data_IF_665197678200
#
_entry.id   IF_665197678200
#
_cell.length_a   1.000
_cell.length_b   1.000
_cell.length_c   1.000
_cell.angle_alpha   90.00
_cell.angle_beta   90.00
_cell.angle_gamma   90.00
#
_symmetry.space_group_name_H-M   'P 1'
#
loop_
_entity.id
_entity.type
_entity.pdbx_description
1 polymer ?
#
# COMPACT_ATOMS: atom_id res chain seq x y z
N UNK A 1 77.94 6.34 36.11
CA UNK A 1 77.33 5.67 34.40
C UNK A 1 75.77 6.07 34.58
N UNK A 2 74.85 7.18 33.85
CA UNK A 2 73.74 7.37 34.01
C UNK A 2 72.63 5.84 33.48
N UNK A 3 71.94 5.47 34.31
CA UNK A 3 70.99 4.63 33.37
C UNK A 3 69.50 5.21 33.92
N UNK A 4 68.34 6.13 32.74
CA UNK A 4 67.41 6.37 32.90
C UNK A 4 66.35 5.23 32.30
N UNK A 5 65.59 5.08 33.29
CA UNK A 5 64.69 3.99 32.75
C UNK A 5 63.05 4.95 32.81
N UNK A 6 62.60 4.13 31.38
CA UNK A 6 61.10 5.04 31.08
C UNK A 6 60.07 5.00 31.32
N UNK A 7 59.29 5.48 31.19
CA UNK A 7 57.72 5.76 31.79
C UNK A 7 56.73 4.38 30.77
N UNK A 8 55.81 4.19 31.91
CA UNK A 8 54.70 3.26 30.99
C UNK A 8 53.50 3.77 31.42
N UNK A 9 52.75 4.75 30.51
CA UNK A 9 51.55 5.56 30.80
C UNK A 9 50.47 4.61 30.28
N UNK A 10 50.02 3.42 30.61
CA UNK A 10 48.82 2.93 29.84
C UNK A 10 47.77 3.60 28.80
N UNK A 11 47.64 3.98 27.96
CA UNK A 11 46.90 4.54 27.08
C UNK A 11 45.60 3.76 26.59
N UNK A 12 44.32 3.49 27.89
CA UNK A 12 43.50 2.92 27.34
C UNK A 12 42.60 3.33 26.08
N UNK A 13 42.60 2.64 25.06
CA UNK A 13 41.81 3.25 23.84
C UNK A 13 40.63 2.62 23.88
N UNK A 14 39.28 3.51 24.21
CA UNK A 14 37.92 2.55 24.17
C UNK A 14 37.55 2.57 22.56
N UNK A 15 37.56 2.00 21.99
CA UNK A 15 36.98 1.49 21.00
C UNK A 15 35.39 1.65 20.50
N UNK A 16 35.03 2.83 20.48
CA UNK A 16 33.17 2.89 19.77
C UNK A 16 33.14 2.94 18.77
N UNK A 17 32.84 1.22 18.78
CA UNK A 17 31.98 0.76 17.27
C UNK A 17 30.96 1.86 16.98
N UNK A 18 30.74 2.38 16.29
CA UNK A 18 30.08 3.02 15.86
C UNK A 18 29.15 2.07 14.54
N UNK A 19 27.70 1.23 15.53
CA UNK A 19 26.71 0.56 14.79
C UNK A 19 26.47 1.16 13.63
N UNK A 20 26.42 0.82 12.28
CA UNK A 20 26.22 1.50 10.98
C UNK A 20 24.57 0.42 10.96
N UNK A 21 24.17 1.50 11.02
CA UNK A 21 22.66 1.14 10.61
C UNK A 21 22.34 0.78 9.22
N UNK A 22 22.08 -0.59 9.41
CA UNK A 22 21.81 -1.61 8.23
C UNK A 22 20.41 -1.02 7.64
N UNK A 23 20.44 -0.49 6.57
CA UNK A 23 19.01 0.25 5.92
C UNK A 23 18.51 -1.19 5.28
N UNK A 24 16.98 -1.35 6.07
CA UNK A 24 16.61 -2.58 5.16
C UNK A 24 15.73 -2.38 3.94
N UNK A 25 15.95 -3.53 3.01
CA UNK A 25 15.26 -3.24 1.90
C UNK A 25 14.11 -3.21 1.80
N UNK A 26 12.70 -2.52 0.92
CA UNK A 26 11.48 -2.53 1.08
C UNK A 26 11.27 -3.96 0.47
N UNK A 27 10.12 -4.01 1.39
CA UNK A 27 9.83 -5.26 0.94
C UNK A 27 8.50 -5.32 -0.19
N UNK A 28 8.50 -5.62 -1.56
CA UNK A 28 7.53 -5.81 -2.44
C UNK A 28 6.09 -6.80 -1.61
N UNK A 29 5.06 -6.29 -1.79
CA UNK A 29 3.64 -7.08 -1.84
C UNK A 29 3.78 -7.64 -2.60
N UNK A 30 3.34 -6.65 -3.80
CA UNK A 30 2.87 -7.13 -5.50
C UNK A 30 2.93 -5.63 -5.87
N UNK A 31 3.53 -6.11 -7.22
CA UNK A 31 3.52 -5.59 -8.74
C UNK A 31 2.19 -5.11 -9.77
N UNK A 32 1.53 -6.19 -9.53
CA UNK A 32 0.57 -6.95 -10.33
C UNK A 32 1.46 -7.25 -11.51
N UNK A 33 2.34 -7.50 -12.11
CA UNK A 33 2.82 -7.96 -13.68
C UNK A 33 3.00 -9.19 -13.83
N UNK A 34 2.01 -10.16 -12.98
CA UNK A 34 1.98 -11.57 -13.78
C UNK A 34 0.99 -11.65 -14.42
N UNK A 35 0.75 -13.28 -15.23
CA UNK A 35 -0.51 -13.26 -16.10
C UNK A 35 -1.76 -13.35 -15.55
N UNK A 36 -2.01 -13.38 -14.12
CA UNK A 36 -3.34 -13.52 -13.61
C UNK A 36 -2.82 -12.49 -12.09
N UNK A 37 -3.76 -12.88 -11.07
CA UNK A 37 -3.47 -12.46 -9.67
C UNK A 37 -2.79 -13.55 -8.85
N UNK A 38 -2.15 -14.30 -8.92
CA UNK A 38 -1.69 -15.38 -8.14
C UNK A 38 -2.34 -15.74 -6.90
N UNK A 39 -2.10 -15.76 -5.79
CA UNK A 39 -2.55 -16.59 -4.63
C UNK A 39 -3.46 -15.35 -4.20
N UNK A 40 -3.88 -14.05 -4.95
CA UNK A 40 -4.93 -13.59 -4.70
C UNK A 40 -6.06 -13.91 -4.92
N UNK A 41 -7.25 -13.72 -3.98
CA UNK A 41 -9.01 -14.20 -4.25
C UNK A 41 -9.70 -13.18 -4.49
N UNK A 42 -9.85 -13.45 -5.95
CA UNK A 42 -11.02 -12.71 -6.47
C UNK A 42 -12.27 -13.31 -6.20
N UNK A 43 -13.21 -12.27 -6.23
CA UNK A 43 -14.93 -11.98 -5.79
C UNK A 43 -15.57 -11.10 -6.28
N UNK A 44 -16.84 -11.45 -7.66
CA UNK A 44 -17.64 -10.84 -7.89
C UNK A 44 -17.02 -10.99 -9.52
N UNK A 45 -17.23 -10.06 -10.23
CA UNK A 45 -16.83 -9.91 -11.87
C UNK A 45 -15.91 -8.54 -11.84
N UNK A 46 -15.90 -7.19 -11.11
CA UNK A 46 -15.07 -5.90 -11.16
C UNK A 46 -13.76 -5.83 -11.43
N UNK A 47 -12.93 -6.86 -11.13
CA UNK A 47 -11.50 -7.03 -11.44
C UNK A 47 -11.01 -7.91 -12.43
N UNK A 48 -12.04 -8.27 -13.27
CA UNK A 48 -11.77 -9.60 -14.30
C UNK A 48 -10.83 -10.88 -14.17
N UNK A 49 -10.27 -11.31 -14.71
CA UNK A 49 -9.52 -12.78 -14.80
C UNK A 49 -7.92 -12.56 -14.69
N UNK A 50 -7.52 -11.05 -14.46
CA UNK A 50 -6.02 -10.66 -14.29
C UNK A 50 -5.92 -9.56 -14.83
N UNK A 51 -4.57 -8.53 -14.01
CA UNK A 51 -4.12 -7.54 -14.13
C UNK A 51 -4.46 -6.61 -15.57
N UNK A 52 -5.44 -5.81 -15.64
CA UNK A 52 -5.29 -5.13 -16.60
C UNK A 52 -3.99 -4.45 -17.23
N UNK A 53 -3.87 -4.42 -18.59
CA UNK A 53 -2.55 -3.56 -19.41
C UNK A 53 -2.81 -2.28 -19.30
N UNK A 54 -3.48 -1.55 -18.50
CA UNK A 54 -3.36 0.29 -18.62
C UNK A 54 -4.86 0.32 -18.92
N UNK A 55 -5.40 1.28 -19.22
CA UNK A 55 -7.01 1.59 -19.79
C UNK A 55 -7.85 0.27 -20.20
N UNK A 56 -9.07 0.65 -19.64
CA UNK A 56 -10.10 -0.75 -20.26
C UNK A 56 -10.85 -0.34 -21.26
N UNK A 57 -11.78 -0.76 -22.44
CA UNK A 57 -12.60 -0.15 -23.06
C UNK A 57 -13.75 0.47 -22.26
N UNK A 58 -13.94 1.84 -23.10
CA UNK A 58 -14.85 2.81 -22.27
C UNK A 58 -14.23 4.12 -21.01
N UNK A 59 -12.77 3.47 -20.77
CA UNK A 59 -12.39 4.21 -19.39
C UNK A 59 -11.74 5.55 -19.99
N UNK A 60 -11.49 6.29 -19.48
CA UNK A 60 -10.24 7.02 -19.35
C UNK A 60 -9.06 6.72 -19.42
N UNK A 61 -8.26 7.24 -20.16
CA UNK A 61 -6.63 7.05 -20.01
C UNK A 61 -6.28 6.93 -18.94
N UNK A 62 -5.71 5.97 -17.78
CA UNK A 62 -4.94 5.48 -16.96
C UNK A 62 -3.73 6.02 -16.68
N UNK A 63 -2.99 6.51 -15.50
CA UNK A 63 -1.87 6.72 -15.82
C UNK A 63 -1.23 6.70 -14.14
N UNK A 64 0.28 6.90 -14.03
CA UNK A 64 0.85 6.42 -12.89
C UNK A 64 1.16 5.35 -12.35
N UNK A 65 0.05 4.33 -12.84
CA UNK A 65 0.65 3.07 -12.52
C UNK A 65 2.41 2.93 -12.24
N UNK A 66 2.58 1.99 -12.18
CA UNK A 66 4.56 1.19 -12.63
C UNK A 66 4.33 0.30 -13.39
N UNK A 67 5.41 0.07 -14.06
CA UNK A 67 5.35 -1.82 -15.57
C UNK A 67 4.61 -1.62 -16.20
N UNK A 68 3.96 -2.52 -16.36
CA UNK A 68 2.60 -2.90 -17.60
C UNK A 68 1.26 -3.18 -16.70
N UNK A 69 1.28 -3.23 -15.44
CA UNK A 69 0.02 -3.79 -15.21
C UNK A 69 -0.28 -3.07 -14.45
N UNK A 70 -1.58 -3.55 -13.87
CA UNK A 70 -2.22 -3.29 -12.25
C UNK A 70 -3.37 -3.53 -12.16
N UNK A 71 -4.01 -3.56 -11.06
CA UNK A 71 -5.51 -3.75 -10.57
C UNK A 71 -6.36 -2.70 -11.36
N UNK A 72 -7.43 -2.96 -11.73
CA UNK A 72 -8.35 -2.13 -12.47
C UNK A 72 -9.88 -2.94 -12.24
N UNK A 73 -10.37 -2.17 -11.39
CA UNK A 73 -11.75 -3.13 -11.38
C UNK A 73 -13.05 -2.53 -12.07
N UNK A 74 -12.68 -1.50 -13.42
CA UNK A 74 -13.71 -1.26 -14.31
C UNK A 74 -13.66 -2.02 -15.31
N UNK A 75 -13.39 -3.20 -15.03
CA UNK A 75 -13.67 -4.73 -15.93
C UNK A 75 -14.91 -4.54 -16.41
N UNK A 76 -16.40 -4.74 -15.78
CA UNK A 76 -17.28 -4.83 -16.57
C UNK A 76 -17.72 -3.56 -16.13
N UNK A 77 -17.23 -2.26 -16.35
CA UNK A 77 -17.33 -0.95 -16.07
C UNK A 77 -17.97 -0.88 -14.50
N UNK A 78 -18.16 0.79 -14.73
CA UNK A 78 -18.75 1.52 -13.13
C UNK A 78 -20.10 1.04 -12.45
N UNK A 79 -20.43 -0.76 -13.24
CA UNK A 79 -21.79 -1.44 -12.85
C UNK A 79 -21.27 -2.70 -12.11
N UNK A 80 -20.16 -3.25 -12.90
CA UNK A 80 -19.51 -4.48 -11.77
C UNK A 80 -19.20 -3.98 -9.91
N UNK A 81 -19.51 -5.02 -9.50
CA UNK A 81 -18.57 -5.32 -7.72
C UNK A 81 -17.96 -6.44 -7.56
N UNK A 82 -16.99 -6.10 -6.84
CA UNK A 82 -15.79 -7.54 -6.44
C UNK A 82 -14.74 -7.08 -5.41
N UNK A 83 -14.72 -8.24 -4.78
CA UNK A 83 -13.51 -7.89 -4.20
C UNK A 83 -12.15 -8.52 -4.76
N UNK A 84 -10.96 -8.03 -4.37
CA UNK A 84 -9.21 -8.44 -4.11
C UNK A 84 -8.56 -8.76 -3.20
N UNK A 85 -8.25 -9.96 -2.89
CA UNK A 85 -8.11 -10.11 -1.10
C UNK A 85 -6.74 -10.85 -0.97
N UNK A 86 -5.68 -10.53 -0.70
CA UNK A 86 -4.45 -10.83 -0.77
C UNK A 86 -4.21 -12.15 -0.09
N UNK A 87 -3.36 -12.88 -0.02
CA UNK A 87 -2.62 -13.87 0.86
C UNK A 87 -2.02 -13.21 2.44
N UNK A 88 -1.78 -13.74 3.04
CA UNK A 88 -1.60 -13.33 4.67
C UNK A 88 -0.40 -12.53 4.55
N UNK A 89 0.46 -11.91 4.79
CA UNK A 89 1.56 -11.66 5.07
C UNK A 89 2.21 -10.77 6.06
N UNK A 90 3.37 -10.59 6.73
CA UNK A 90 3.69 -10.23 8.10
C UNK A 90 4.25 -8.52 7.76
N UNK A 91 3.79 -7.63 8.64
CA UNK A 91 4.55 -6.07 8.45
C UNK A 91 5.74 -6.51 8.79
N UNK A 92 6.54 -5.89 8.43
CA UNK A 92 8.00 -5.88 9.18
C UNK A 92 8.66 -4.23 8.79
N UNK A 93 7.96 -3.61 8.02
CA UNK A 93 8.37 -2.38 7.90
C UNK A 93 7.46 -1.27 8.61
N UNK A 94 7.77 0.51 8.58
CA UNK A 94 6.70 1.19 9.48
C UNK A 94 5.94 2.03 8.16
N UNK A 95 6.24 1.70 7.53
CA UNK A 95 5.13 1.81 6.08
C UNK A 95 4.56 0.75 5.27
N UNK A 96 3.53 1.20 4.70
CA UNK A 96 2.61 0.26 3.74
C UNK A 96 2.93 1.27 2.49
N UNK A 97 3.32 1.41 1.93
CA UNK A 97 2.86 2.33 0.01
C UNK A 97 2.42 1.83 -1.07
N UNK A 98 1.67 2.52 -1.59
CA UNK A 98 1.11 2.02 -2.70
C UNK A 98 0.81 3.03 -3.70
N UNK A 99 0.37 2.31 -4.95
CA UNK A 99 -0.12 3.56 -6.13
C UNK A 99 -1.79 3.66 -6.32
N UNK A 100 -2.56 4.33 -6.46
CA UNK A 100 -4.03 4.55 -5.65
C UNK A 100 -4.68 5.32 -6.46
N UNK A 101 -5.99 5.30 -7.47
CA UNK A 101 -6.54 6.28 -8.57
C UNK A 101 -8.30 5.92 -8.43
N UNK A 102 -8.97 5.74 -8.99
CA UNK A 102 -10.38 5.68 -9.51
C UNK A 102 -11.25 6.57 -8.33
N UNK A 103 -12.38 5.98 -7.92
CA UNK A 103 -13.53 5.89 -7.12
C UNK A 103 -13.27 6.54 -5.80
N UNK A 104 -13.16 7.40 -5.07
CA UNK A 104 -13.40 7.85 -3.90
C UNK A 104 -14.31 7.78 -2.50
N UNK A 105 -14.90 6.55 -2.57
CA UNK A 105 -16.30 6.36 -2.12
C UNK A 105 -15.63 5.11 -0.46
N UNK A 106 -15.69 5.41 0.31
CA UNK A 106 -15.27 5.01 1.47
C UNK A 106 -15.75 3.70 1.67
N UNK A 107 -15.28 2.61 2.14
CA UNK A 107 -16.25 1.41 2.21
C UNK A 107 -16.57 0.98 0.64
N UNK A 108 -16.38 1.14 -0.23
CA UNK A 108 -17.08 1.07 -1.87
C UNK A 108 -16.07 0.69 -2.68
N UNK A 109 -15.55 1.76 -2.62
CA UNK A 109 -14.08 2.09 -3.45
C UNK A 109 -13.25 1.93 -3.28
N UNK A 110 -12.41 1.31 -1.92
CA UNK A 110 -11.07 1.55 -1.55
C UNK A 110 -10.19 -0.09 -1.18
N UNK A 111 -9.17 1.16 -0.89
CA UNK A 111 -8.12 -0.45 -0.36
C UNK A 111 -8.15 -0.22 0.84
N UNK A 112 -8.04 -1.42 1.76
CA UNK A 112 -8.28 -1.60 2.96
C UNK A 112 -7.08 -2.80 3.65
N UNK A 113 -6.71 -2.19 4.65
CA UNK A 113 -5.44 -3.22 5.57
C UNK A 113 -6.42 -3.85 6.50
N UNK A 114 -6.43 -5.65 6.65
CA UNK A 114 -6.70 -5.92 7.71
C UNK A 114 -6.06 -6.53 8.43
N UNK A 115 -6.43 -6.32 10.31
CA UNK A 115 -5.85 -7.57 10.90
C UNK A 115 -6.64 -8.28 11.46
N UNK A 116 -6.15 -9.55 12.44
CA UNK A 116 -7.34 -10.15 12.98
C UNK A 116 -8.79 -10.23 11.96
N UNK A 117 -8.94 -9.93 10.73
CA UNK A 117 -9.93 -9.80 10.11
C UNK A 117 -10.82 -8.40 10.25
N UNK A 118 -10.40 -7.58 10.85
CA UNK A 118 -11.01 -5.96 10.88
C UNK A 118 -10.29 -5.02 9.98
N UNK A 119 -10.59 -4.10 9.45
CA UNK A 119 -10.52 -3.11 8.91
C UNK A 119 -9.34 -2.29 10.17
N UNK A 120 -8.18 -1.91 9.57
CA UNK A 120 -7.69 -0.95 10.75
C UNK A 120 -6.77 0.45 9.51
N UNK A 121 -6.94 0.50 8.60
CA UNK A 121 -6.78 1.29 7.98
C UNK A 121 -7.17 0.98 6.28
N UNK A 122 -7.65 1.98 5.55
CA UNK A 122 -8.54 2.56 4.57
C UNK A 122 -8.16 3.83 3.70
N UNK A 123 -7.97 3.51 2.09
CA UNK A 123 -7.80 4.75 1.10
C UNK A 123 -8.20 4.62 0.35
N UNK A 124 -9.04 5.52 -0.70
CA UNK A 124 -9.78 5.53 -1.93
C UNK A 124 -8.77 6.34 -2.53
N UNK A 125 -9.15 5.98 -3.85
CA UNK A 125 -9.04 7.51 -4.79
C UNK A 125 -9.70 9.05 -4.55
N UNK A 126 -9.32 9.55 -5.67
CA UNK A 126 -9.54 11.15 -5.34
C UNK A 126 -11.52 11.33 -6.04
N UNK A 127 -11.75 10.75 -6.65
CA UNK A 127 -12.69 11.33 -7.92
C UNK A 127 -14.27 10.67 -6.52
N UNK A 128 -15.06 11.67 -6.45
CA UNK A 128 -16.86 11.57 -5.97
C UNK A 128 -17.45 11.93 -6.90
N UNK A 129 -17.37 12.72 -7.78
CA UNK A 129 -18.19 13.92 -8.48
C UNK A 129 -17.28 13.57 -10.37
N UNK A 130 -18.61 14.22 -11.21
CA UNK A 130 -17.59 14.02 -12.30
C UNK A 130 -17.02 14.94 -12.93
N UNK A 131 -16.18 14.45 -13.96
CA UNK A 131 -14.76 15.04 -14.45
C UNK A 131 -14.14 14.00 -12.93
N UNK A 132 -12.86 14.32 -13.37
CA UNK A 132 -11.46 14.02 -12.18
C UNK A 132 -10.57 13.43 -13.23
N UNK A 133 -9.84 12.50 -13.37
CA UNK A 133 -8.68 12.03 -13.17
C UNK A 133 -8.83 10.15 -13.09
N UNK A 134 -7.72 9.17 -13.99
CA UNK A 134 -7.62 8.10 -13.58
C UNK A 134 -6.45 7.76 -12.94
N UNK A 135 -5.56 9.39 -13.28
CA UNK A 135 -4.38 8.90 -12.64
C UNK A 135 -3.81 8.43 -11.33
N UNK A 136 -3.18 7.63 -10.99
CA UNK A 136 -2.74 6.45 -9.66
C UNK A 136 -1.75 7.51 -9.28
N UNK A 137 -1.37 7.95 -7.96
CA UNK A 137 -0.99 8.96 -6.84
C UNK A 137 -0.09 7.96 -5.48
N UNK A 138 1.08 8.01 -5.26
CA UNK A 138 1.44 7.70 -4.12
C UNK A 138 0.57 7.56 -2.88
N UNK A 139 0.02 6.39 -2.09
CA UNK A 139 -0.09 6.77 -0.76
C UNK A 139 0.43 5.95 0.23
N UNK A 140 0.61 6.18 1.74
CA UNK A 140 1.51 5.51 2.53
C UNK A 140 0.59 5.20 4.04
N UNK A 141 0.21 4.38 4.36
CA UNK A 141 0.14 4.21 5.47
C UNK A 141 0.95 3.95 6.57
N UNK A 142 0.67 4.40 8.10
CA UNK A 142 1.68 4.07 9.26
C UNK A 142 1.39 3.22 9.72
N UNK A 143 2.31 2.46 9.56
CA UNK A 143 2.16 0.20 10.40
C UNK A 143 2.86 0.31 11.35
N UNK A 144 3.46 1.37 11.46
CA UNK A 144 4.95 1.20 13.00
C UNK A 144 4.14 0.47 13.96
N UNK A 145 2.61 0.97 14.35
CA UNK A 145 2.09 0.14 15.61
C UNK A 145 1.86 -0.95 15.32
N UNK A 146 1.56 -1.61 13.72
CA UNK A 146 1.00 -2.84 13.56
C UNK A 146 2.59 -3.93 13.11
N UNK A 147 3.73 -3.15 13.33
CA UNK A 147 5.25 -4.07 13.30
C UNK A 147 4.72 -5.71 13.81
N UNK A 148 4.96 -6.62 13.11
CA UNK A 148 4.94 -7.96 13.34
C UNK A 148 3.96 -8.51 13.70
N UNK A 149 2.69 -7.65 13.11
CA UNK A 149 1.27 -8.95 12.90
C UNK A 149 1.55 -9.38 11.46
N UNK A 150 -0.10 -10.16 11.48
CA UNK A 150 -0.45 -10.86 10.00
C UNK A 150 -1.38 -9.89 9.75
N UNK A 151 -1.49 -9.58 8.67
CA UNK A 151 -1.87 -8.81 8.08
C UNK A 151 -2.59 -9.21 6.55
N UNK A 152 -4.24 -8.66 6.04
CA UNK A 152 -4.04 -8.73 4.32
C UNK A 152 -4.79 -7.41 3.69
N UNK A 153 -4.30 -7.38 2.59
CA UNK A 153 -4.65 -6.09 1.77
C UNK A 153 -6.33 -6.52 1.19
N UNK A 154 -7.33 -6.02 0.87
CA UNK A 154 -8.57 -6.17 0.47
C UNK A 154 -8.87 -5.10 -0.57
N UNK A 155 -9.16 -4.82 -1.67
CA UNK A 155 -9.09 -4.09 -2.92
C UNK A 155 -10.49 -4.32 -3.01
N UNK A 156 -11.75 -3.14 -2.72
CA UNK A 156 -12.94 -3.24 -2.84
C UNK A 156 -13.53 -2.06 -3.72
N UNK A 157 -14.35 -3.14 -4.72
CA UNK A 157 -15.23 -2.31 -5.36
C UNK A 157 -16.96 -2.65 -5.21
N UNK A 158 -17.50 -1.94 -4.79
CA UNK A 158 -18.68 -2.00 -4.00
C UNK A 158 -20.10 -1.09 -4.22
N UNK A 159 -19.49 -0.33 -5.52
CA UNK A 159 -20.61 1.00 -5.76
C UNK A 159 -20.88 0.59 -7.79
N UNK A 160 -21.79 0.64 -7.56
CA UNK A 160 -22.51 1.05 -9.07
C UNK A 160 -22.67 2.38 -9.37
N UNK A 161 -22.15 3.01 -10.80
CA UNK A 161 -22.40 4.34 -11.40
C UNK A 161 -21.09 5.32 -10.92
N UNK A 162 -21.17 5.95 -11.44
CA UNK A 162 -19.93 7.30 -12.10
C UNK A 162 -19.02 6.84 -10.97
N UNK A 163 -17.48 6.94 -11.70
CA UNK A 163 -16.36 6.51 -10.50
C UNK A 163 -16.53 5.18 -9.40
N UNK A 164 -17.47 4.27 -10.11
CA UNK A 164 -17.89 3.01 -9.14
C UNK A 164 -16.96 1.93 -9.65
N UNK A 165 -15.59 2.28 -9.96
CA UNK A 165 -14.36 1.24 -9.61
C UNK A 165 -12.95 2.07 -8.79
N UNK A 166 -12.35 1.28 -8.89
CA UNK A 166 -10.95 1.81 -8.66
C UNK A 166 -9.39 1.14 -8.98
N UNK A 167 -8.05 1.70 -8.64
CA UNK A 167 -7.37 1.55 -9.41
C UNK A 167 -6.40 1.20 -8.18
N UNK A 168 -5.49 0.28 -8.36
CA UNK A 168 -4.69 0.00 -7.43
C UNK A 168 -3.00 -0.77 -8.20
N UNK A 169 -1.82 0.02 -7.46
CA UNK A 169 -0.45 -0.77 -8.00
C UNK A 169 0.74 -0.48 -6.97
N UNK A 170 1.51 -1.36 -7.47
CA UNK A 170 2.79 -1.65 -7.14
C UNK A 170 3.16 -1.48 -5.40
N UNK A 171 2.57 -1.84 -5.10
CA UNK A 171 2.21 -2.12 -3.13
C UNK A 171 3.68 -2.96 -2.41
N UNK A 172 4.21 -2.23 -1.71
CA UNK A 172 5.37 -2.46 -0.71
C UNK A 172 5.58 -2.28 0.67
N UNK A 173 6.27 -2.80 1.64
CA UNK A 173 6.68 -2.10 2.53
C UNK A 173 8.26 -1.40 2.96
N UNK A 174 8.01 -0.03 3.44
CA UNK A 174 9.49 0.62 3.30
C UNK A 174 9.07 0.90 4.81
N UNK A 175 10.73 1.71 4.87
CA UNK A 175 10.82 2.13 6.41
C UNK A 175 10.68 3.76 6.42
N UNK A 176 10.62 4.48 5.32
CA UNK A 176 10.36 5.67 4.89
C UNK A 176 9.25 5.73 4.11
N UNK A 177 8.34 6.73 4.27
CA UNK A 177 7.33 6.89 3.37
C UNK A 177 7.33 7.33 2.04
N UNK A 178 7.12 6.70 0.97
CA UNK A 178 7.01 7.25 -0.64
C UNK A 178 6.44 9.08 -0.25
N UNK A 179 6.86 9.94 -0.88
CA UNK A 179 5.91 11.36 -1.45
C UNK A 179 5.09 11.20 -2.53
N UNK A 180 3.71 11.37 -1.83
CA UNK A 180 3.13 11.52 -2.46
C UNK A 180 2.07 12.59 -2.29
N UNK A 181 0.87 12.95 -3.24
CA UNK A 181 -0.30 13.91 -2.95
C UNK A 181 -0.60 13.52 -1.79
N UNK A 182 -1.01 14.59 -0.39
CA UNK A 182 -1.64 14.26 0.47
C UNK A 182 -3.36 14.05 0.12
N UNK A 183 -3.34 12.38 -0.01
CA UNK A 183 -4.85 11.91 0.20
C UNK A 183 -4.64 11.87 1.55
N UNK A 184 -6.18 12.03 2.00
CA UNK A 184 -6.72 12.27 3.52
C UNK A 184 -6.55 10.39 3.83
N UNK A 185 -6.47 9.92 5.17
CA UNK A 185 -6.13 9.04 5.86
C UNK A 185 -7.30 9.39 6.83
N UNK A 186 -8.26 8.68 6.57
CA UNK A 186 -9.25 8.69 7.77
C UNK A 186 -8.78 7.04 8.98
N UNK A 187 -8.31 7.38 9.62
CA UNK A 187 -8.59 6.52 11.04
C UNK A 187 -10.46 6.29 11.01
N UNK A 188 -10.35 4.88 11.24
CA UNK A 188 -11.64 4.45 11.45
C UNK A 188 -11.96 4.13 13.17
N UNK A 189 -12.43 5.49 13.65
CA UNK A 189 -12.95 5.27 15.09
C UNK A 189 -14.43 5.24 15.57
N UNK A 190 -14.40 3.63 15.21
CA UNK A 190 -16.37 3.53 15.91
C UNK A 190 -16.35 4.59 16.98
N UNK A 191 -17.32 5.03 16.28
CA UNK A 191 -18.38 5.82 17.27
C UNK A 191 -20.00 4.74 17.26
N UNK A 192 -20.42 4.60 18.17
CA UNK A 192 -21.57 3.78 18.04
C UNK A 192 -22.36 4.79 17.96
N UNK A 193 -23.50 5.31 16.98
CA UNK A 193 -24.59 5.93 17.19
C UNK A 193 -25.28 5.53 18.01
N UNK A 194 -25.87 5.49 18.87
CA UNK A 194 -27.00 4.92 19.58
C UNK A 194 -28.04 5.86 19.48
N UNK A 195 -29.11 5.62 18.40
CA UNK A 195 -30.23 6.42 18.12
C UNK A 195 -31.21 5.56 19.35
#
# INVERSE_FOLDING_TARGET
MKHLGARGCALVLALLAAGATRVKEDILIADFEGKDYGDWAVEGEAFGPHPARGALPKQMKVTGYRGKALVNSFYGGDGSTGTLTSPVFRIERSYICFLIGGGGYEGKTCMNLLVDGKVVRSATGPNTQPGGSEQLSWHCWDVANLHGRRARLQIVDQRSGGWGHINVDHILQCDEPIAGEKSMEFKAEKRYLNL
#
